data_IF_792544262386
#
_entry.id   IF_792544262386
#
_cell.length_a   1.000
_cell.length_b   1.000
_cell.length_c   1.000
_cell.angle_alpha   90.00
_cell.angle_beta   90.00
_cell.angle_gamma   90.00
#
_symmetry.space_group_name_H-M   'P 1'
#
loop_
_entity.id
_entity.type
_entity.pdbx_description
1 polymer ?
#
# COMPACT_ATOMS: atom_id res chain seq x y z
N UNK A 1 -3.70 12.97 10.50
CA UNK A 1 -5.05 12.67 9.27
C UNK A 1 -5.31 11.20 10.18
N UNK A 2 -6.76 11.38 9.82
CA UNK A 2 -7.47 10.22 10.78
C UNK A 2 -7.56 9.12 9.12
N UNK A 3 -6.73 8.85 8.41
CA UNK A 3 -6.93 7.67 7.64
C UNK A 3 -7.63 6.23 7.86
N UNK A 4 -8.35 5.91 7.13
CA UNK A 4 -8.55 4.51 6.93
C UNK A 4 -8.74 3.82 5.75
N UNK A 5 -7.53 3.13 5.71
CA UNK A 5 -7.06 2.49 4.77
C UNK A 5 -6.97 0.45 5.10
N UNK A 6 -7.05 0.54 5.99
CA UNK A 6 -6.89 -0.71 6.57
C UNK A 6 -9.07 -1.39 6.22
N UNK A 7 -9.09 -2.32 5.50
CA UNK A 7 -10.37 -3.11 4.85
C UNK A 7 -10.78 -3.89 6.65
N UNK A 8 -12.41 -3.69 6.83
CA UNK A 8 -12.60 -4.63 7.98
C UNK A 8 -12.93 -5.56 7.32
N UNK A 9 -12.19 -7.01 7.81
CA UNK A 9 -12.55 -8.22 6.98
C UNK A 9 -12.82 -9.33 7.44
N UNK A 10 -13.59 -10.18 6.92
CA UNK A 10 -13.93 -11.79 7.15
C UNK A 10 -12.34 -12.85 6.85
N UNK A 11 -11.87 -13.16 7.81
CA UNK A 11 -11.29 -14.81 7.39
C UNK A 11 -10.15 -15.05 6.05
N UNK A 12 -9.80 -13.50 5.57
CA UNK A 12 -8.98 -14.29 4.09
C UNK A 12 -7.89 -14.63 4.63
N UNK A 13 -7.85 -15.57 4.01
CA UNK A 13 -6.13 -16.31 4.15
C UNK A 13 -4.84 -15.16 3.45
N UNK A 14 -4.03 -15.49 4.05
CA UNK A 14 -2.36 -14.59 3.84
C UNK A 14 -2.35 -14.63 1.99
N UNK A 15 -2.53 -16.10 1.58
CA UNK A 15 -2.56 -16.47 -0.30
C UNK A 15 -3.69 -14.85 -0.83
N UNK A 16 -4.80 -15.39 -0.70
CA UNK A 16 -5.79 -14.56 -1.13
C UNK A 16 -5.67 -13.50 -1.34
N UNK A 17 -5.30 -12.51 0.01
CA UNK A 17 -4.68 -11.17 0.28
C UNK A 17 -3.28 -10.86 -0.50
N UNK A 18 -2.47 -11.97 -0.88
CA UNK A 18 -1.42 -11.76 -1.57
C UNK A 18 -2.22 -11.58 -2.93
N UNK A 19 -2.72 -12.32 -3.61
CA UNK A 19 -3.08 -12.55 -4.68
C UNK A 19 -3.63 -10.97 -5.22
N UNK A 20 -4.62 -10.22 -4.24
CA UNK A 20 -5.43 -8.75 -4.23
C UNK A 20 -4.24 -8.05 -4.42
N UNK A 21 -3.27 -8.04 -3.64
CA UNK A 21 -2.02 -7.19 -3.72
C UNK A 21 -1.52 -7.40 -5.45
N UNK A 22 -1.58 -8.52 -5.94
CA UNK A 22 -0.97 -8.47 -7.21
C UNK A 22 -2.14 -8.16 -8.21
N UNK A 23 -3.51 -8.16 -8.03
CA UNK A 23 -4.81 -7.44 -9.21
C UNK A 23 -4.55 -6.33 -8.70
N UNK A 24 -4.55 -5.54 -7.80
CA UNK A 24 -4.47 -4.15 -7.83
C UNK A 24 -2.97 -3.33 -8.61
N UNK A 25 -1.52 -4.13 -8.44
CA UNK A 25 -0.55 -3.79 -9.26
C UNK A 25 -1.41 -3.67 -10.72
N UNK A 26 -1.66 -5.04 -11.13
CA UNK A 26 -2.02 -5.09 -12.68
C UNK A 26 -3.25 -3.98 -13.08
N UNK A 27 -4.02 -3.73 -12.14
CA UNK A 27 -4.97 -2.79 -12.38
C UNK A 27 -4.09 -1.36 -12.52
N UNK A 28 -3.42 -0.66 -11.42
CA UNK A 28 -2.49 0.56 -11.61
C UNK A 28 -1.89 0.08 -12.98
N UNK A 29 -0.90 -0.64 -13.56
CA UNK A 29 -0.02 -0.74 -14.34
C UNK A 29 -1.06 -0.28 -15.34
N UNK A 30 -2.53 -0.96 -15.94
CA UNK A 30 -3.28 -0.73 -17.24
C UNK A 30 -3.89 0.51 -16.90
N UNK A 31 -4.03 1.08 -15.78
CA UNK A 31 -4.21 2.70 -15.72
C UNK A 31 -3.35 3.81 -16.17
N UNK A 32 -2.11 3.42 -15.83
CA UNK A 32 -0.67 3.72 -16.29
C UNK A 32 -0.73 3.83 -17.65
N UNK A 33 -0.80 2.90 -18.21
CA UNK A 33 -0.91 2.33 -19.82
C UNK A 33 -1.88 3.08 -20.90
N UNK A 34 -2.87 3.63 -20.15
CA UNK A 34 -4.38 4.45 -20.81
C UNK A 34 -4.00 5.91 -20.61
N UNK A 35 -3.04 6.25 -19.70
CA UNK A 35 -2.52 7.87 -18.73
C UNK A 35 -3.75 8.12 -18.63
N UNK A 36 -4.65 7.50 -18.05
CA UNK A 36 -5.95 8.02 -17.36
C UNK A 36 -5.70 8.53 -15.57
N UNK A 37 -5.32 10.00 -15.44
CA UNK A 37 -4.79 9.68 -14.19
C UNK A 37 -6.02 10.16 -13.28
N UNK A 38 -7.16 10.18 -12.94
CA UNK A 38 -8.05 9.63 -12.11
C UNK A 38 -8.29 7.96 -11.69
N UNK A 39 -7.70 6.99 -12.56
CA UNK A 39 -7.96 5.89 -12.92
C UNK A 39 -6.38 5.52 -11.69
N UNK A 40 -5.67 6.24 -12.27
CA UNK A 40 -3.99 5.93 -11.60
C UNK A 40 -4.38 6.49 -9.84
N UNK A 41 -5.08 7.29 -9.68
CA UNK A 41 -4.58 7.77 -8.13
C UNK A 41 -5.46 6.59 -7.67
N UNK A 42 -6.83 6.27 -8.30
CA UNK A 42 -7.38 5.40 -7.51
C UNK A 42 -6.51 4.27 -7.70
N UNK A 43 -6.51 3.34 -8.14
CA UNK A 43 -5.28 1.99 -8.20
C UNK A 43 -4.64 2.29 -7.21
N UNK A 44 -3.94 3.10 -7.54
CA UNK A 44 -2.40 3.84 -6.68
C UNK A 44 -2.85 3.42 -5.11
N UNK A 45 -4.12 3.76 -5.13
CA UNK A 45 -4.64 3.86 -3.22
C UNK A 45 -4.99 2.32 -3.15
N UNK A 46 -5.72 1.74 -4.09
CA UNK A 46 -5.98 0.28 -4.00
C UNK A 46 -4.97 -0.57 -3.24
N UNK A 47 -4.11 -0.08 -4.19
CA UNK A 47 -2.58 -1.20 -3.90
C UNK A 47 -2.18 -0.84 -2.78
N UNK A 48 -2.23 0.58 -2.23
CA UNK A 48 -2.17 0.70 -0.46
C UNK A 48 -2.62 0.05 0.18
N UNK A 49 -3.85 0.19 0.06
CA UNK A 49 -5.07 -0.57 0.80
C UNK A 49 -4.94 -2.23 1.05
N UNK A 50 -4.81 -2.74 -0.13
CA UNK A 50 -4.31 -4.19 -0.45
C UNK A 50 -3.00 -4.67 0.95
N UNK A 51 -2.07 -3.74 0.66
CA UNK A 51 -0.44 -3.80 1.64
C UNK A 51 -1.15 -3.81 2.63
N UNK A 52 -1.63 -2.95 2.98
CA UNK A 52 -2.05 -2.75 4.50
C UNK A 52 -2.51 -3.70 5.68
N UNK A 53 -4.07 -4.09 4.40
CA UNK A 53 -4.71 -5.48 4.48
C UNK A 53 -4.13 -6.36 4.45
N UNK A 54 -3.15 -6.24 4.08
CA UNK A 54 -2.09 -7.67 3.71
C UNK A 54 -1.25 -7.80 5.41
N UNK A 55 -1.06 -6.62 6.00
CA UNK A 55 -0.41 -6.61 7.18
C UNK A 55 -1.00 -7.04 8.55
N UNK A 56 -2.13 -6.75 8.45
CA UNK A 56 -3.38 -7.03 9.54
C UNK A 56 -3.49 -8.52 9.15
N UNK A 57 -3.82 -8.78 7.96
CA UNK A 57 -3.98 -10.52 7.95
C UNK A 57 -2.75 -11.55 8.33
N UNK A 58 -1.37 -10.64 7.80
CA UNK A 58 -0.29 -11.74 8.66
C UNK A 58 -0.02 -11.17 10.51
N UNK A 59 -1.12 -10.43 10.85
CA UNK A 59 -1.27 -9.74 12.15
C UNK A 59 0.08 -9.51 12.90
N UNK A 60 0.64 -8.20 11.72
CA UNK A 60 1.83 -7.51 11.59
C UNK A 60 1.36 -5.90 11.44
N UNK A 61 0.42 -5.47 11.41
CA UNK A 61 -0.04 -4.05 11.04
C UNK A 61 0.18 -3.37 12.28
N UNK A 62 0.38 -3.59 13.30
CA UNK A 62 0.85 -2.69 14.61
C UNK A 62 2.16 -2.05 14.51
N UNK A 63 2.84 -2.73 13.71
CA UNK A 63 4.85 -2.67 13.50
C UNK A 63 4.52 -1.64 12.94
N UNK A 64 3.49 -1.01 11.75
CA UNK A 64 3.14 -0.34 10.52
C UNK A 64 4.74 0.86 10.63
N UNK A 65 4.01 1.44 11.82
CA UNK A 65 4.98 2.68 12.60
C UNK A 65 6.22 2.30 12.16
N UNK A 66 6.96 1.33 13.12
CA UNK A 66 8.43 1.17 13.05
C UNK A 66 8.70 0.56 11.63
N UNK A 67 8.13 0.12 11.11
CA UNK A 67 8.46 -0.02 9.42
C UNK A 67 8.59 1.23 8.72
N UNK A 68 7.77 2.29 8.99
CA UNK A 68 7.54 3.09 8.56
C UNK A 68 9.12 3.92 8.43
N UNK A 69 9.86 4.21 10.15
CA UNK A 69 10.88 4.89 10.36
C UNK A 69 12.19 4.43 9.60
N UNK A 70 12.07 2.71 9.64
CA UNK A 70 13.30 2.03 9.14
C UNK A 70 13.58 1.95 7.32
N UNK A 71 12.14 2.36 6.96
CA UNK A 71 12.13 2.69 5.66
C UNK A 71 12.71 3.98 5.09
N UNK A 72 12.04 5.20 6.03
CA UNK A 72 12.65 6.71 5.68
C UNK A 72 13.80 6.33 5.83
N UNK A 73 14.48 5.94 6.94
CA UNK A 73 15.70 5.66 7.61
C UNK A 73 16.92 4.92 6.29
N UNK A 74 16.43 3.95 5.92
CA UNK A 74 16.98 3.68 4.55
C UNK A 74 17.19 4.29 2.96
N UNK A 75 15.40 5.05 3.06
CA UNK A 75 15.86 6.01 2.00
C UNK A 75 16.81 7.68 2.30
N UNK A 76 16.62 8.03 3.06
CA UNK A 76 17.99 8.69 3.49
C UNK A 76 19.41 8.18 3.45
N UNK A 77 19.80 6.91 3.70
CA UNK A 77 21.23 6.42 3.38
C UNK A 77 21.47 6.68 2.03
N UNK A 78 19.72 6.39 1.22
CA UNK A 78 20.09 6.09 -0.61
C UNK A 78 20.23 7.78 -1.00
N UNK A 79 20.65 8.34 -0.03
CA UNK A 79 20.11 10.21 -0.49
C UNK A 79 18.92 10.39 -0.75
N UNK A 80 17.66 9.87 -0.61
CA UNK A 80 16.48 10.44 -1.34
C UNK A 80 15.96 11.30 -0.31
N UNK A 81 15.49 12.47 -0.75
CA UNK A 81 14.76 13.65 -0.42
C UNK A 81 13.66 13.17 0.75
N UNK A 82 13.25 13.53 1.36
CA UNK A 82 11.72 12.68 1.94
C UNK A 82 11.10 13.92 2.06
N UNK A 83 9.60 13.88 1.33
CA UNK A 83 8.84 15.25 1.26
C UNK A 83 7.57 14.89 2.23
N UNK A 84 7.10 15.68 2.92
CA UNK A 84 5.51 15.44 3.58
C UNK A 84 4.55 15.30 2.15
N UNK A 85 3.73 14.09 2.40
CA UNK A 85 2.43 14.45 1.31
C UNK A 85 1.62 15.57 2.17
N UNK A 86 1.22 16.81 1.03
CA UNK A 86 0.40 17.73 1.37
C UNK A 86 -0.69 17.32 1.50
#
# INVERSE_FOLDING_TARGET
MNFKMIANMPEWTVQEQFEKVQEEILELREAILIENNKKIMEEGLDVCQAVFTLFKVLNIDEEIQEGLKLHNKKLRRRKWRLEKIK
#
